data_IF_434854296891
#
_entry.id   IF_434854296891
#
_cell.length_a   1.000
_cell.length_b   1.000
_cell.length_c   1.000
_cell.angle_alpha   90.00
_cell.angle_beta   90.00
_cell.angle_gamma   90.00
#
_symmetry.space_group_name_H-M   'P 1'
#
loop_
_entity.id
_entity.type
_entity.pdbx_description
1 polymer ?
#
# COMPACT_ATOMS: atom_id res chain seq x y z
N UNK A 1 -3.25 8.47 -0.81
CA UNK A 1 -2.14 8.60 -1.08
C UNK A 1 -2.34 7.78 -3.11
N UNK A 2 -1.35 8.13 -3.86
CA UNK A 2 -0.63 7.91 -5.20
C UNK A 2 0.22 6.58 -5.14
N UNK A 3 0.42 5.51 -6.11
CA UNK A 3 1.66 4.41 -6.07
C UNK A 3 2.89 5.06 -5.70
N UNK A 4 3.16 5.84 -6.07
CA UNK A 4 4.67 6.97 -5.99
C UNK A 4 4.75 7.08 -4.61
N UNK A 5 3.85 7.74 -4.19
CA UNK A 5 3.86 8.58 -2.26
C UNK A 5 3.56 6.98 -1.32
N UNK A 6 3.55 5.86 -2.20
CA UNK A 6 3.11 4.89 -1.73
C UNK A 6 4.75 5.00 -0.98
N UNK A 7 5.48 3.87 -2.24
CA UNK A 7 6.95 3.51 -2.33
C UNK A 7 7.75 4.68 -2.15
N UNK A 8 7.71 5.98 -2.14
CA UNK A 8 8.29 6.95 -1.04
C UNK A 8 8.46 6.31 0.22
N UNK A 9 7.48 6.28 0.80
CA UNK A 9 7.34 6.21 2.07
C UNK A 9 7.70 4.93 2.23
N UNK A 10 7.51 3.83 1.70
CA UNK A 10 8.06 2.62 1.82
C UNK A 10 9.43 2.45 1.49
N UNK A 11 10.61 2.97 0.78
CA UNK A 11 11.69 3.56 0.69
C UNK A 11 12.49 4.10 1.61
N UNK A 12 11.43 5.11 2.36
CA UNK A 12 12.32 5.67 3.56
C UNK A 12 12.11 5.16 4.74
N UNK A 13 10.93 4.43 4.66
CA UNK A 13 10.63 3.66 6.16
C UNK A 13 12.12 2.26 6.05
N UNK A 14 12.88 2.44 4.97
CA UNK A 14 13.95 1.58 4.51
C UNK A 14 13.34 -0.09 4.45
N UNK A 15 11.76 -0.20 3.45
CA UNK A 15 11.06 -1.29 2.91
C UNK A 15 11.40 -1.22 1.26
N UNK A 16 12.40 -2.59 0.97
CA UNK A 16 12.96 -2.75 -0.68
C UNK A 16 11.39 -3.36 -0.94
N UNK A 17 11.23 -2.95 -2.16
CA UNK A 17 10.08 -3.50 -3.38
C UNK A 17 11.12 -4.62 -3.77
N UNK A 18 10.68 -5.68 -4.06
CA UNK A 18 10.64 -6.86 -4.21
C UNK A 18 10.09 -7.10 -5.88
N UNK A 19 8.42 -6.87 -6.04
CA UNK A 19 8.08 -6.93 -6.63
C UNK A 19 6.67 -6.16 -7.31
N UNK A 20 7.00 -5.54 -8.15
CA UNK A 20 5.30 -4.71 -9.09
C UNK A 20 4.34 -5.27 -9.37
N UNK A 21 2.99 -5.46 -9.50
CA UNK A 21 2.23 -6.25 -10.39
C UNK A 21 0.90 -5.77 -10.17
N UNK A 22 0.58 -5.56 -11.43
CA UNK A 22 -0.87 -4.70 -11.56
C UNK A 22 -1.75 -5.90 -11.15
N UNK A 23 -2.97 -5.11 -9.68
CA UNK A 23 -4.07 -5.93 -9.83
C UNK A 23 -4.88 -6.89 -10.41
N UNK A 24 -4.74 -7.97 -10.66
CA UNK A 24 -5.58 -8.95 -11.68
C UNK A 24 -7.49 -7.96 -11.93
N UNK A 25 -7.34 -7.10 -10.96
CA UNK A 25 -8.89 -6.40 -11.58
C UNK A 25 -8.47 -5.42 -12.40
N UNK A 26 -7.47 -5.06 -12.43
CA UNK A 26 -7.09 -3.37 -13.33
C UNK A 26 -7.37 -2.17 -12.65
N UNK A 27 -7.58 -2.62 -11.42
CA UNK A 27 -8.12 -1.05 -10.42
C UNK A 27 -7.29 -0.97 -10.02
N UNK A 28 -5.70 -1.39 -9.59
CA UNK A 28 -4.52 -0.74 -9.27
C UNK A 28 -3.27 -1.64 -9.29
N UNK A 29 -2.62 -1.45 -8.41
CA UNK A 29 -0.98 -2.32 -8.05
C UNK A 29 -0.70 -2.61 -7.04
N UNK A 30 0.05 -3.91 -6.97
CA UNK A 30 0.18 -4.79 -5.88
C UNK A 30 1.46 -4.71 -5.53
N UNK A 31 2.44 -4.33 -4.63
CA UNK A 31 3.26 -4.10 -4.30
C UNK A 31 3.92 -4.92 -3.42
N UNK A 32 4.73 -6.25 -3.73
CA UNK A 32 5.31 -6.96 -2.68
C UNK A 32 6.22 -6.55 -2.14
N UNK A 33 6.93 -6.94 -1.04
CA UNK A 33 8.13 -6.01 -0.45
C UNK A 33 9.24 -7.41 -0.09
N UNK A 34 10.16 -7.65 0.08
CA UNK A 34 11.04 -8.22 0.68
C UNK A 34 11.03 -8.58 1.99
N UNK A 35 10.54 -8.12 2.78
CA UNK A 35 10.14 -8.65 4.12
C UNK A 35 8.86 -9.07 4.36
N UNK A 36 8.00 -10.19 2.97
CA UNK A 36 6.67 -11.15 2.78
C UNK A 36 5.64 -9.51 3.32
N UNK A 37 5.95 -7.98 2.94
CA UNK A 37 4.45 -7.56 3.47
C UNK A 37 4.35 -7.28 2.10
N UNK A 38 2.90 -6.71 1.63
CA UNK A 38 2.11 -6.46 -0.01
C UNK A 38 1.39 -5.21 0.24
N UNK A 39 1.57 -4.31 -0.56
CA UNK A 39 0.64 -3.29 -0.29
C UNK A 39 -0.42 -3.26 -1.56
N UNK A 40 -1.20 -3.21 -1.66
CA UNK A 40 -2.05 -3.48 -3.16
C UNK A 40 -2.53 -2.01 -2.77
N UNK A 41 -2.18 -0.85 -3.69
CA UNK A 41 -2.72 0.25 -4.04
C UNK A 41 -3.76 0.24 -5.26
N UNK A 42 -5.16 1.21 -4.72
CA UNK A 42 -6.24 1.24 -5.87
C UNK A 42 -6.13 2.27 -6.49
N UNK A 43 -6.60 2.85 -7.67
CA UNK A 43 -7.15 3.85 -8.30
C UNK A 43 -8.42 4.90 -7.84
N UNK A 44 -8.58 3.71 -7.45
CA UNK A 44 -9.66 4.87 -5.87
C UNK A 44 -9.40 5.66 -4.96
N UNK A 45 -7.73 5.59 -4.37
CA UNK A 45 -7.09 5.96 -3.67
C UNK A 45 -7.12 5.46 -2.05
N UNK A 46 -7.76 4.30 -2.32
CA UNK A 46 -7.95 3.37 -1.63
C UNK A 46 -6.58 2.41 -1.25
N UNK A 47 -5.93 1.74 -0.42
CA UNK A 47 -4.75 0.68 -0.36
C UNK A 47 -4.66 -0.03 0.94
N UNK A 48 -4.66 -1.51 0.78
CA UNK A 48 -4.38 -2.02 1.72
C UNK A 48 -2.96 -2.71 1.81
N UNK A 49 -2.92 -3.17 3.00
CA UNK A 49 -1.50 -3.64 3.54
C UNK A 49 -1.57 -5.21 3.97
N UNK A 50 -1.25 -6.47 3.31
CA UNK A 50 -0.78 -7.82 3.80
C UNK A 50 0.31 -8.24 3.60
N UNK A 51 0.22 -9.53 4.18
CA UNK A 51 1.25 -9.92 4.17
C UNK A 51 1.89 -10.41 5.86
N UNK A 52 3.12 -10.39 6.34
CA UNK A 52 3.35 -11.00 7.44
C UNK A 52 4.18 -9.67 8.62
N UNK A 53 4.68 -8.70 7.81
CA UNK A 53 4.81 -7.46 7.98
C UNK A 53 4.11 -6.32 7.75
N UNK A 54 2.82 -6.91 7.88
CA UNK A 54 2.03 -5.88 7.33
C UNK A 54 2.09 -4.11 8.42
N UNK A 55 2.06 -4.89 9.69
CA UNK A 55 1.85 -3.81 10.97
C UNK A 55 3.29 -2.51 10.43
N UNK A 56 4.34 -3.21 10.04
CA UNK A 56 5.75 -2.26 9.85
C UNK A 56 5.82 -1.40 8.65
N UNK A 57 4.50 -1.92 8.18
CA UNK A 57 4.31 -0.91 6.86
C UNK A 57 3.16 -0.21 6.89
N UNK A 58 2.21 -0.63 8.01
CA UNK A 58 1.21 0.14 8.37
C UNK A 58 1.66 1.28 9.03
N UNK A 59 2.63 1.63 10.11
CA UNK A 59 3.30 2.55 10.90
C UNK A 59 4.14 3.19 9.89
N UNK A 60 4.98 2.49 9.17
CA UNK A 60 5.80 3.57 7.97
C UNK A 60 4.78 4.18 6.73
N UNK A 61 3.66 3.79 6.71
CA UNK A 61 2.57 4.67 5.66
C UNK A 61 2.07 5.75 6.55
N UNK A 62 1.83 5.32 7.70
CA UNK A 62 1.32 6.80 8.66
C UNK A 62 -0.34 5.98 8.92
N UNK A 63 -0.48 4.86 8.92
CA UNK A 63 -2.21 4.50 8.34
C UNK A 63 -2.36 4.17 9.70
N UNK A 64 -3.23 5.18 10.69
CA UNK A 64 -4.49 4.27 11.67
C UNK A 64 -5.10 3.60 10.87
N UNK A 65 -5.42 2.51 11.58
CA UNK A 65 -6.30 1.42 11.09
C UNK A 65 -7.37 1.71 11.34
N UNK A 66 -8.40 3.07 10.15
CA UNK A 66 -9.14 3.84 10.76
C UNK A 66 -9.39 4.82 8.68
N UNK A 67 -8.17 4.67 8.26
CA UNK A 67 -8.23 5.56 7.36
C UNK A 67 -8.70 5.19 5.38
N UNK A 68 -9.04 4.35 5.22
CA UNK A 68 -9.63 3.90 4.62
C UNK A 68 -11.39 3.55 3.80
N UNK A 69 -11.51 5.01 3.81
CA UNK A 69 -12.68 5.47 3.37
C UNK A 69 -12.97 6.73 3.84
N UNK A 70 -12.55 7.72 2.99
CA UNK A 70 -13.43 8.82 2.20
C UNK A 70 -14.11 8.69 0.87
N UNK A 71 -15.35 7.88 1.14
CA UNK A 71 -16.43 7.73 0.38
C UNK A 71 -16.86 9.17 0.18
N UNK A 72 -17.23 9.54 -0.83
CA UNK A 72 -18.03 11.07 -1.16
C UNK A 72 -18.90 10.55 -1.42
N UNK A 73 -19.83 11.18 -0.44
CA UNK A 73 -21.47 10.94 -0.50
C UNK A 73 -22.33 11.93 -1.20
N UNK A 74 -23.20 11.56 -2.35
CA UNK A 74 -24.00 12.40 -3.05
C UNK A 74 -25.26 12.67 -1.28
#
# INVERSE_FOLDING_TARGET
MTLDDIKACLQAGGFQIANEVALSNGKGTQLRLQNEAIVNSYHTGNFIVQGKNQDAVKECLGVQPGQVAAVPTP
#
